data_IF_743033015520
#
_entry.id   IF_743033015520
#
_cell.length_a   1.000
_cell.length_b   1.000
_cell.length_c   1.000
_cell.angle_alpha   90.00
_cell.angle_beta   90.00
_cell.angle_gamma   90.00
#
_symmetry.space_group_name_H-M   'P 1'
#
loop_
_entity.id
_entity.type
_entity.pdbx_description
1 polymer ?
#
# COMPACT_ATOMS: atom_id res chain seq x y z
N UNK A 1 11.39 9.06 39.30
CA UNK A 1 11.33 7.50 38.02
C UNK A 1 10.41 7.16 37.28
N UNK A 2 10.84 8.00 36.25
CA UNK A 2 10.00 8.76 35.26
C UNK A 2 10.71 8.36 33.45
N UNK A 3 12.00 8.60 33.44
CA UNK A 3 12.76 8.62 32.17
C UNK A 3 12.94 7.52 31.70
N UNK A 4 12.26 6.24 32.52
CA UNK A 4 12.77 4.67 31.89
C UNK A 4 11.32 4.79 30.67
N UNK A 5 10.14 4.83 31.16
CA UNK A 5 9.22 5.27 29.86
C UNK A 5 9.32 5.86 28.81
N UNK A 6 9.87 7.03 28.93
CA UNK A 6 9.86 7.36 27.12
C UNK A 6 10.77 6.58 26.44
N UNK A 7 12.44 6.48 26.84
CA UNK A 7 13.10 5.45 26.06
C UNK A 7 12.58 4.20 26.32
N UNK A 8 11.64 3.19 27.12
CA UNK A 8 11.31 2.24 26.53
C UNK A 8 10.28 2.60 25.57
N UNK A 9 9.27 3.30 25.35
CA UNK A 9 8.40 3.86 23.97
C UNK A 9 9.26 4.11 22.85
N UNK A 10 9.86 4.73 23.05
CA UNK A 10 10.82 5.59 21.70
C UNK A 10 11.76 3.82 21.19
N UNK A 11 11.85 3.18 22.14
CA UNK A 11 12.47 1.85 21.77
C UNK A 11 11.29 1.18 21.04
N UNK A 12 10.21 0.41 21.41
CA UNK A 12 8.98 -0.40 20.91
C UNK A 12 8.97 0.51 19.78
N UNK A 13 8.53 1.80 19.47
CA UNK A 13 7.82 2.53 18.49
C UNK A 13 8.99 2.41 17.39
N UNK A 14 10.30 2.37 17.52
CA UNK A 14 11.92 1.84 16.89
C UNK A 14 11.74 0.80 15.70
N UNK A 15 11.25 -0.60 17.12
CA UNK A 15 11.25 -1.79 16.60
C UNK A 15 9.68 -2.25 16.11
N UNK A 16 8.79 -1.59 15.70
CA UNK A 16 7.78 -1.33 14.83
C UNK A 16 7.76 -1.12 13.85
N UNK A 17 8.31 0.20 13.29
CA UNK A 17 8.73 0.62 12.45
C UNK A 17 9.92 -0.11 11.37
N UNK A 18 10.54 -0.65 12.38
CA UNK A 18 12.26 -1.47 11.34
C UNK A 18 11.70 -2.52 11.02
N UNK A 19 10.30 -3.43 11.93
CA UNK A 19 10.38 -4.59 11.60
C UNK A 19 9.63 -4.59 10.43
N UNK A 20 8.72 -3.29 9.66
CA UNK A 20 7.69 -3.14 8.61
C UNK A 20 8.49 -3.17 7.16
N UNK A 21 10.09 -2.65 7.94
CA UNK A 21 10.84 -2.00 6.73
C UNK A 21 12.17 -2.70 6.35
N UNK A 22 12.00 -3.61 7.17
CA UNK A 22 13.17 -4.70 7.10
C UNK A 22 13.51 -5.52 5.71
N UNK A 23 12.40 -6.13 5.18
CA UNK A 23 12.27 -6.79 3.91
C UNK A 23 12.15 -5.94 3.19
N UNK A 24 12.21 -4.49 2.32
CA UNK A 24 12.19 -3.62 1.18
C UNK A 24 13.84 -3.51 1.76
N UNK A 25 14.43 -3.35 3.47
CA UNK A 25 15.70 -3.12 2.92
C UNK A 25 17.23 -4.47 2.47
N UNK A 26 16.37 -5.56 2.50
CA UNK A 26 16.74 -6.94 2.37
C UNK A 26 16.38 -6.75 0.69
N UNK A 27 15.35 -6.54 -0.06
CA UNK A 27 15.15 -6.57 -1.22
C UNK A 27 16.17 -5.72 -1.70
N UNK A 28 16.12 -4.64 -1.62
CA UNK A 28 17.01 -3.18 -2.08
C UNK A 28 18.52 -3.45 -1.97
N UNK A 29 19.19 -3.62 -0.81
CA UNK A 29 20.55 -4.39 -0.58
C UNK A 29 21.52 -5.51 -1.23
N UNK A 30 20.52 -6.43 -1.39
CA UNK A 30 20.65 -7.52 -1.60
C UNK A 30 20.30 -8.45 -3.41
N UNK A 31 19.40 -7.13 -4.05
CA UNK A 31 18.49 -7.56 -5.33
C UNK A 31 19.37 -8.47 -6.33
N UNK A 32 20.55 -7.99 -6.58
CA UNK A 32 21.26 -8.88 -7.46
C UNK A 32 21.28 -10.49 -7.04
N UNK A 33 21.26 -10.21 -6.10
CA UNK A 33 21.72 -12.04 -5.12
C UNK A 33 20.36 -12.64 -5.48
N UNK A 34 19.37 -11.70 -5.26
CA UNK A 34 17.44 -12.19 -4.92
C UNK A 34 17.65 -12.76 -6.43
N UNK A 35 17.46 -11.97 -7.53
CA UNK A 35 17.39 -12.36 -8.68
C UNK A 35 17.57 -13.56 -9.20
N UNK A 36 19.13 -13.39 -8.95
CA UNK A 36 20.07 -14.67 -9.50
C UNK A 36 19.20 -15.90 -8.86
N UNK A 37 19.53 -15.97 -7.70
CA UNK A 37 19.35 -17.29 -6.56
C UNK A 37 17.99 -17.68 -6.14
N UNK A 38 17.17 -16.56 -5.73
CA UNK A 38 15.64 -16.38 -5.04
C UNK A 38 14.87 -16.73 -5.90
N UNK A 39 15.00 -16.03 -7.49
CA UNK A 39 13.82 -15.52 -7.80
C UNK A 39 13.30 -16.66 -8.83
N UNK A 40 11.87 -16.86 -8.60
CA UNK A 40 11.26 -18.34 -9.28
C UNK A 40 11.47 -18.20 -10.39
N UNK A 41 11.32 -17.22 -11.66
CA UNK A 41 11.52 -16.93 -12.46
C UNK A 41 12.98 -16.65 -12.78
N UNK A 42 14.07 -17.07 -12.76
CA UNK A 42 15.65 -16.68 -12.87
C UNK A 42 15.90 -17.14 -13.97
N UNK A 43 15.19 -18.41 -14.39
CA UNK A 43 15.21 -19.11 -15.85
C UNK A 43 14.89 -18.27 -16.96
N UNK A 44 13.67 -17.34 -16.59
CA UNK A 44 13.11 -16.29 -17.97
C UNK A 44 13.41 -15.33 -17.48
N UNK A 45 14.70 -15.30 -18.62
CA UNK A 45 15.11 -13.80 -18.85
C UNK A 45 14.24 -12.71 -19.43
N UNK A 46 13.30 -13.02 -20.07
CA UNK A 46 11.95 -12.06 -20.61
C UNK A 46 11.19 -11.52 -19.84
N UNK A 47 11.30 -11.98 -18.33
CA UNK A 47 10.25 -11.99 -17.25
C UNK A 47 10.46 -10.37 -16.65
N UNK A 48 9.51 -9.52 -16.37
CA UNK A 48 9.49 -8.65 -15.50
C UNK A 48 9.85 -8.59 -14.15
N UNK A 49 10.01 -9.35 -13.16
CA UNK A 49 9.87 -9.66 -11.84
C UNK A 49 10.96 -9.21 -10.92
N UNK A 50 11.96 -9.21 -11.85
CA UNK A 50 12.94 -8.82 -11.16
C UNK A 50 13.34 -9.04 -9.54
N UNK A 51 12.78 -10.46 -9.36
CA UNK A 51 12.65 -10.77 -7.81
C UNK A 51 11.96 -10.27 -6.90
N UNK A 52 10.93 -9.65 -7.24
CA UNK A 52 9.58 -9.11 -6.66
C UNK A 52 8.78 -10.24 -6.56
N UNK A 53 9.10 -11.24 -6.84
CA UNK A 53 8.09 -12.54 -6.06
C UNK A 53 9.07 -12.51 -4.91
N UNK A 54 9.79 -12.52 -4.15
CA UNK A 54 10.63 -13.00 -3.16
C UNK A 54 10.10 -11.53 -2.11
N UNK A 55 9.66 -10.56 -2.59
CA UNK A 55 9.97 -9.41 -1.56
C UNK A 55 7.85 -9.55 -1.62
N UNK A 56 7.67 -10.00 -2.55
CA UNK A 56 6.17 -10.84 -1.89
C UNK A 56 6.02 -11.65 -0.75
N UNK A 57 6.52 -12.51 -1.06
CA UNK A 57 6.45 -13.60 0.04
C UNK A 57 7.22 -13.09 0.98
N UNK A 58 8.32 -12.48 0.98
CA UNK A 58 8.64 -11.50 2.84
C UNK A 58 7.57 -11.01 3.33
N UNK A 59 6.94 -10.15 2.33
CA UNK A 59 5.53 -9.29 3.29
C UNK A 59 4.70 -10.13 3.40
N UNK A 60 4.01 -11.60 2.67
CA UNK A 60 3.46 -12.50 2.87
C UNK A 60 3.42 -12.85 4.84
N UNK A 61 5.00 -13.75 4.60
CA UNK A 61 5.55 -14.30 5.69
C UNK A 61 5.43 -13.47 7.17
N UNK A 62 5.56 -12.01 7.04
CA UNK A 62 5.65 -11.00 7.92
C UNK A 62 4.28 -10.73 8.48
N UNK A 63 3.43 -10.83 7.34
CA UNK A 63 1.54 -10.65 7.96
C UNK A 63 1.42 -11.69 8.81
N UNK A 64 1.35 -13.34 8.86
CA UNK A 64 0.90 -14.80 8.72
C UNK A 64 1.80 -14.94 9.83
N UNK A 65 1.82 -14.58 10.78
CA UNK A 65 2.01 -15.05 12.73
C UNK A 65 1.10 -16.19 12.85
N UNK A 66 0.35 -16.46 12.09
CA UNK A 66 -0.76 -17.84 12.45
C UNK A 66 0.14 -18.70 11.38
N UNK A 67 0.24 -20.04 12.25
CA UNK A 67 0.53 -21.52 11.40
C UNK A 67 -0.48 -21.26 10.09
N UNK A 68 -0.20 -21.58 8.91
CA UNK A 68 -1.25 -22.17 7.83
C UNK A 68 -1.27 -23.64 7.82
N UNK A 69 -2.71 -23.73 8.00
CA UNK A 69 -3.32 -25.13 7.89
C UNK A 69 -4.31 -24.87 6.80
N UNK A 70 -3.63 -25.59 5.44
CA UNK A 70 -3.67 -25.75 4.17
C UNK A 70 -5.33 -26.03 4.04
N UNK A 71 -6.57 -25.13 4.71
CA UNK A 71 -7.74 -25.37 3.79
C UNK A 71 -8.90 -23.78 4.53
N UNK A 72 -8.68 -23.14 3.67
CA UNK A 72 -9.96 -22.65 3.72
C UNK A 72 -10.12 -21.28 2.64
N UNK A 73 -10.70 -21.46 1.59
CA UNK A 73 -10.74 -19.60 0.95
C UNK A 73 -10.73 -18.49 1.91
N UNK A 74 -9.84 -17.91 1.88
CA UNK A 74 -9.85 -16.62 2.91
C UNK A 74 -10.32 -15.50 1.90
N UNK A 75 -11.65 -15.37 2.78
CA UNK A 75 -12.63 -13.85 2.49
C UNK A 75 -11.83 -13.24 3.54
N UNK A 76 -10.78 -12.00 3.19
CA UNK A 76 -9.99 -11.23 3.09
C UNK A 76 -11.27 -10.15 4.43
N UNK A 77 -11.18 -10.86 5.71
CA UNK A 77 -11.73 -9.68 6.71
C UNK A 77 -10.67 -8.22 6.68
N UNK A 78 -11.17 -7.87 5.70
CA UNK A 78 -10.52 -6.27 5.82
C UNK A 78 -11.41 -5.68 7.13
N UNK A 79 -10.69 -5.81 8.06
CA UNK A 79 -11.10 -5.28 9.23
C UNK A 79 -10.97 -3.87 8.95
N UNK A 80 -11.97 -3.22 8.28
CA UNK A 80 -11.69 -2.03 8.00
C UNK A 80 -11.64 -1.44 9.59
N UNK A 81 -10.22 -0.42 9.89
CA UNK A 81 -9.50 -0.18 10.99
C UNK A 81 -11.03 1.63 10.99
N UNK A 82 -11.84 1.10 11.77
CA UNK A 82 -12.95 2.22 11.78
C UNK A 82 -12.10 3.66 12.67
N UNK A 83 -11.36 4.52 11.87
CA UNK A 83 -11.36 6.02 12.30
C UNK A 83 -12.11 6.75 12.51
N UNK A 84 -12.81 6.62 14.07
CA UNK A 84 -13.83 7.72 14.22
C UNK A 84 -12.73 9.15 14.33
N UNK A 85 -12.96 9.98 13.03
CA UNK A 85 -12.44 10.87 13.29
C UNK A 85 -13.72 11.64 14.04
N UNK A 86 -12.96 12.71 15.02
CA UNK A 86 -13.67 13.79 15.68
C UNK A 86 -14.50 14.97 14.52
N UNK A 87 -15.73 14.61 15.17
CA UNK A 87 -16.66 15.90 14.64
C UNK A 87 -15.92 17.35 14.83
N UNK A 88 -15.21 17.32 13.41
CA UNK A 88 -14.46 18.96 14.08
C UNK A 88 -13.00 19.08 13.37
N UNK A 89 -12.49 18.03 12.86
CA UNK A 89 -11.24 18.11 11.69
C UNK A 89 -11.38 18.62 10.27
N UNK A 90 -11.11 19.72 9.93
CA UNK A 90 -11.31 20.21 8.31
C UNK A 90 -9.93 19.49 7.60
N UNK A 91 -10.14 18.50 6.91
CA UNK A 91 -8.87 18.79 6.38
C UNK A 91 -8.78 19.25 4.57
N UNK A 92 -7.92 20.37 4.94
CA UNK A 92 -7.78 21.11 3.64
C UNK A 92 -6.73 20.35 2.69
N UNK A 93 -7.42 20.37 1.85
CA UNK A 93 -6.37 19.35 0.69
C UNK A 93 -6.19 20.52 -0.37
N UNK A 94 -4.80 21.20 -0.01
CA UNK A 94 -4.11 22.23 -0.91
C UNK A 94 -4.03 21.58 -2.17
N UNK A 95 -4.46 20.97 -3.35
CA UNK A 95 -4.33 20.35 -4.53
C UNK A 95 -3.47 21.62 -5.22
N UNK A 96 -2.13 21.38 -5.64
CA UNK A 96 -1.11 22.03 -6.24
C UNK A 96 -1.93 22.17 -7.79
N UNK A 97 -2.42 23.18 -8.07
CA UNK A 97 -2.84 22.59 -9.77
C UNK A 97 -1.21 23.14 -9.99
N UNK A 98 -0.20 22.32 -10.78
CA UNK A 98 0.71 22.43 -11.82
C UNK A 98 -0.41 22.65 -13.60
N UNK A 99 0.54 23.85 -13.69
CA UNK A 99 -0.23 24.27 -14.77
C UNK A 99 0.06 23.55 -15.85
N UNK A 100 -0.32 22.52 -16.33
CA UNK A 100 -0.33 22.08 -17.76
C UNK A 100 -0.68 22.61 -18.97
N UNK A 101 0.77 23.01 -19.24
CA UNK A 101 0.53 23.65 -20.83
C UNK A 101 -0.31 22.81 -21.89
N UNK A 102 -1.27 21.90 -21.41
CA UNK A 102 -1.96 21.51 -22.59
C UNK A 102 -4.07 21.46 -21.89
N UNK A 103 -4.19 22.64 -22.46
CA UNK A 103 -6.19 23.07 -23.00
C UNK A 103 -6.41 24.64 -23.30
N UNK A 104 -7.12 24.39 -24.05
CA UNK A 104 -7.72 25.04 -24.82
C UNK A 104 -9.55 25.01 -24.45
N UNK A 105 -9.16 26.60 -23.76
CA UNK A 105 -10.54 26.66 -23.21
C UNK A 105 -11.42 27.15 -24.47
N UNK A 106 -12.89 25.89 -24.04
CA UNK A 106 -14.13 26.50 -25.09
C UNK A 106 -14.64 27.01 -24.06
N UNK A 107 -14.89 29.07 -24.83
CA UNK A 107 -15.72 29.48 -24.13
C UNK A 107 -17.45 29.43 -24.34
N UNK A 108 -17.58 28.98 -23.20
CA UNK A 108 -19.41 28.41 -22.99
C UNK A 108 -19.38 27.05 -22.56
N UNK A 109 -18.43 26.13 -21.98
CA UNK A 109 -19.13 25.06 -21.62
C UNK A 109 -18.76 25.01 -20.10
N UNK A 110 -20.38 24.89 -20.04
CA UNK A 110 -20.56 24.70 -18.40
C UNK A 110 -20.84 23.26 -17.74
N UNK A 111 -20.06 22.40 -17.43
CA UNK A 111 -19.90 20.91 -16.75
C UNK A 111 -21.26 21.41 -15.38
N UNK A 112 -22.25 20.85 -15.88
CA UNK A 112 -22.88 20.85 -14.24
C UNK A 112 -22.49 19.38 -13.90
N UNK A 113 -22.23 19.21 -12.58
CA UNK A 113 -21.89 18.16 -12.26
C UNK A 113 -23.24 17.58 -11.62
N UNK A 114 -23.70 16.56 -12.56
CA UNK A 114 -25.00 16.15 -12.23
C UNK A 114 -24.40 14.63 -11.16
N UNK A 115 -25.61 15.08 -9.95
CA UNK A 115 -25.49 13.90 -8.41
C UNK A 115 -26.16 12.80 -9.31
N UNK A 116 -26.50 12.66 -10.19
CA UNK A 116 -27.40 11.20 -10.57
C UNK A 116 -25.95 10.34 -10.70
N UNK A 117 -26.03 9.28 -9.70
CA UNK A 117 -25.11 7.79 -9.63
C UNK A 117 -25.72 7.43 -11.31
N UNK A 118 -24.64 7.58 -11.44
CA UNK A 118 -24.56 6.28 -13.09
C UNK A 118 -25.01 4.93 -12.26
N UNK A 119 -26.59 4.74 -13.16
CA UNK A 119 -26.78 3.71 -12.89
C UNK A 119 -26.74 2.71 -14.26
N UNK A 120 -26.20 1.35 -14.04
CA UNK A 120 -26.06 0.66 -15.39
C UNK A 120 -26.91 0.07 -16.18
N UNK A 121 -27.60 0.11 -17.44
CA UNK A 121 -28.71 -0.15 -17.73
C UNK A 121 -29.04 -1.68 -17.67
N UNK A 122 -30.51 -1.87 -17.36
CA UNK A 122 -31.13 -3.66 -16.95
C UNK A 122 -31.00 -3.96 -18.14
N UNK A 123 -30.24 -5.05 -18.24
CA UNK A 123 -30.65 -6.21 -19.56
C UNK A 123 -32.31 -6.55 -19.72
N UNK A 124 -32.34 -6.10 -21.04
CA UNK A 124 -33.94 -6.35 -21.41
C UNK A 124 -33.56 -8.14 -21.65
#
# INVERSE_FOLDING_TARGET
>A
MSIKYPVISVVLSAILVLHSVLPFVEYYAFKEYIIENLCIERDNPKSCCQGKCYLEKRIRETNTDTPQDEQAPAVSKTERVEYNLPAGYSISVCVFEHPAEFGYIIPGYDFNFYEAVFHPPQKV
#
